data_IF_920239701268
#
_entry.id   IF_920239701268
#
_cell.length_a   1.000
_cell.length_b   1.000
_cell.length_c   1.000
_cell.angle_alpha   90.00
_cell.angle_beta   90.00
_cell.angle_gamma   90.00
#
_symmetry.space_group_name_H-M   'P 1'
#
loop_
_entity.id
_entity.type
_entity.pdbx_description
1 polymer ?
#
# COMPACT_ATOMS: atom_id res chain seq x y z
N UNK A 1 20.56 -18.61 28.40
CA UNK A 1 18.86 -18.91 28.10
C UNK A 1 17.99 -17.59 28.41
N UNK A 2 17.93 -17.44 29.92
CA UNK A 2 17.50 -16.06 30.39
C UNK A 2 17.83 -15.22 30.02
N UNK A 3 18.97 -14.59 29.87
CA UNK A 3 20.06 -13.05 29.73
C UNK A 3 19.45 -13.31 28.19
N UNK A 4 19.37 -13.83 27.32
CA UNK A 4 19.57 -13.92 25.54
C UNK A 4 17.96 -13.49 25.35
N UNK A 5 17.03 -14.36 26.12
CA UNK A 5 15.64 -13.78 25.95
C UNK A 5 15.61 -12.44 26.37
N UNK A 6 16.07 -11.79 27.41
CA UNK A 6 16.09 -10.55 27.85
C UNK A 6 16.39 -9.84 26.92
N UNK A 7 17.30 -10.32 26.42
CA UNK A 7 18.40 -9.17 25.43
C UNK A 7 17.67 -9.31 23.91
N UNK A 8 17.00 -10.22 23.52
CA UNK A 8 16.16 -9.94 22.22
C UNK A 8 14.32 -9.51 22.70
N UNK A 9 14.07 -9.61 24.31
CA UNK A 9 13.33 -8.74 24.31
C UNK A 9 13.20 -6.88 24.30
N UNK A 10 14.28 -6.58 24.88
CA UNK A 10 14.93 -5.33 24.77
C UNK A 10 15.19 -4.78 23.72
N UNK A 11 15.83 -5.71 22.57
CA UNK A 11 15.83 -5.53 21.55
C UNK A 11 14.96 -5.04 20.45
N UNK A 12 13.35 -6.37 20.62
CA UNK A 12 12.57 -6.08 20.33
C UNK A 12 11.10 -5.05 20.32
N UNK A 13 11.42 -4.41 21.79
CA UNK A 13 11.16 -3.01 22.53
C UNK A 13 11.86 -2.10 22.83
N UNK A 14 12.86 -1.70 21.64
CA UNK A 14 13.02 -0.73 21.41
C UNK A 14 12.61 -0.14 19.64
N UNK A 15 12.12 1.15 19.85
CA UNK A 15 11.18 1.33 18.73
C UNK A 15 12.52 1.69 17.75
N UNK A 16 12.23 1.60 16.73
CA UNK A 16 13.49 1.74 15.49
C UNK A 16 13.80 3.19 14.90
N UNK A 17 12.20 4.22 15.14
CA UNK A 17 13.17 5.30 15.03
C UNK A 17 13.82 6.50 16.36
N UNK A 18 13.75 6.11 17.22
CA UNK A 18 14.09 6.13 18.78
C UNK A 18 15.35 5.89 18.64
N UNK A 19 16.01 4.94 18.21
CA UNK A 19 16.68 4.35 18.40
C UNK A 19 18.15 4.64 17.11
N UNK A 20 17.63 4.77 16.25
CA UNK A 20 18.29 5.08 14.91
C UNK A 20 18.77 6.58 14.33
N UNK A 21 17.73 7.12 14.87
CA UNK A 21 17.76 8.44 14.26
C UNK A 21 18.24 9.39 15.73
N UNK A 22 19.25 10.25 15.17
CA UNK A 22 19.50 11.27 15.78
C UNK A 22 18.51 12.76 15.80
N UNK A 23 18.67 13.46 17.18
CA UNK A 23 17.61 14.63 17.05
C UNK A 23 17.53 15.31 15.98
N UNK A 24 18.60 16.20 15.06
CA UNK A 24 18.75 16.78 14.01
C UNK A 24 18.49 15.71 12.85
N UNK A 25 18.34 16.66 11.83
CA UNK A 25 18.36 15.42 10.22
C UNK A 25 18.95 16.27 9.44
N UNK A 26 19.68 16.30 8.46
CA UNK A 26 20.02 16.97 7.53
C UNK A 26 19.79 16.88 6.01
N UNK A 27 19.65 18.06 5.89
CA UNK A 27 19.23 18.41 4.50
C UNK A 27 19.54 19.40 3.39
N UNK A 28 20.16 18.83 2.86
CA UNK A 28 21.28 19.54 1.42
C UNK A 28 20.28 19.84 0.47
N UNK A 29 20.45 21.51 0.45
CA UNK A 29 19.85 22.31 -0.31
C UNK A 29 20.77 22.36 -1.73
N UNK A 30 19.84 22.23 -3.01
CA UNK A 30 20.83 21.96 -4.22
C UNK A 30 19.87 23.24 -4.93
N UNK A 31 20.27 24.04 -5.73
CA UNK A 31 20.20 24.52 -6.96
C UNK A 31 20.68 25.01 -8.31
N UNK A 32 19.93 25.27 -9.34
CA UNK A 32 20.41 25.16 -10.59
C UNK A 32 21.35 26.82 -10.78
N UNK A 33 20.48 27.82 -9.78
CA UNK A 33 21.31 29.23 -10.22
C UNK A 33 21.53 29.90 -8.48
N UNK A 34 22.25 30.83 -8.13
CA UNK A 34 22.37 31.19 -7.22
C UNK A 34 21.24 31.67 -6.61
N UNK A 35 20.89 31.15 -5.13
CA UNK A 35 19.79 31.64 -4.32
C UNK A 35 20.03 31.40 -2.97
N UNK A 36 19.50 32.39 -2.68
CA UNK A 36 19.43 32.89 -1.02
C UNK A 36 18.40 32.46 -0.95
N UNK A 37 18.86 31.52 0.56
CA UNK A 37 17.26 30.72 0.94
C UNK A 37 17.41 30.83 2.75
N UNK A 38 16.28 31.90 3.02
CA UNK A 38 15.96 31.89 4.66
C UNK A 38 15.01 30.89 4.89
N UNK A 39 15.62 30.39 6.23
CA UNK A 39 14.82 29.76 6.72
C UNK A 39 15.19 29.21 8.31
N UNK A 40 13.48 29.86 9.16
CA UNK A 40 13.52 29.62 10.77
C UNK A 40 15.14 31.23 11.19
N UNK A 41 14.98 32.20 10.57
CA UNK A 41 15.95 33.44 10.56
C UNK A 41 17.37 33.17 10.46
N UNK A 42 17.71 31.88 9.71
CA UNK A 42 19.21 31.53 8.93
C UNK A 42 19.16 31.68 7.75
N UNK A 43 19.73 32.53 7.30
CA UNK A 43 20.27 33.01 6.00
C UNK A 43 21.63 31.78 5.43
N UNK A 44 21.33 30.96 4.34
CA UNK A 44 21.71 30.55 3.74
C UNK A 44 22.33 30.70 2.16
N UNK A 45 23.13 30.90 1.76
CA UNK A 45 23.72 31.27 0.37
C UNK A 45 24.12 29.96 -0.18
N UNK A 46 22.86 29.02 -1.11
CA UNK A 46 22.90 28.21 -2.20
C UNK A 46 24.07 28.04 -3.37
N UNK A 47 24.76 27.75 -4.09
CA UNK A 47 25.48 27.94 -5.17
C UNK A 47 25.26 26.99 -5.89
N UNK A 48 24.96 27.26 -7.37
CA UNK A 48 25.01 26.31 -8.58
C UNK A 48 26.08 25.22 -8.52
N UNK A 49 25.07 23.84 -8.60
CA UNK A 49 25.60 22.59 -8.55
C UNK A 49 26.17 22.27 -6.99
N UNK A 50 26.28 22.74 -6.40
CA UNK A 50 26.75 22.72 -4.67
C UNK A 50 25.72 22.17 -4.12
N UNK A 51 25.73 21.28 -2.94
CA UNK A 51 25.13 20.50 -1.68
C UNK A 51 25.27 21.29 -0.79
N UNK A 52 24.37 22.45 -0.25
CA UNK A 52 24.34 23.29 0.69
C UNK A 52 23.48 23.05 2.38
N UNK A 53 24.25 22.28 3.21
CA UNK A 53 23.92 21.32 4.43
C UNK A 53 22.72 22.55 5.05
N UNK A 54 21.30 21.99 5.20
CA UNK A 54 21.54 22.69 6.79
C UNK A 54 20.77 21.58 7.73
N UNK A 55 20.84 21.63 9.11
CA UNK A 55 21.05 21.19 10.37
C UNK A 55 19.15 21.49 10.77
N UNK A 56 17.97 20.70 10.40
CA UNK A 56 16.34 20.83 11.18
C UNK A 56 16.61 19.71 12.62
N UNK A 57 16.02 20.23 13.32
CA UNK A 57 15.49 19.35 14.69
C UNK A 57 14.27 18.36 13.87
N UNK A 58 14.68 17.12 14.26
CA UNK A 58 12.97 16.92 13.56
C UNK A 58 12.12 17.15 14.66
N UNK A 59 10.79 17.41 13.81
CA UNK A 59 9.49 17.75 14.19
C UNK A 59 8.26 17.39 13.18
N UNK A 60 7.21 17.64 13.55
CA UNK A 60 5.82 17.64 12.76
C UNK A 60 5.53 19.05 12.02
N UNK A 61 6.50 20.21 12.56
CA UNK A 61 6.17 20.94 11.88
C UNK A 61 6.84 21.62 10.42
N UNK A 62 5.92 22.32 9.73
CA UNK A 62 6.41 22.47 7.94
C UNK A 62 7.00 23.97 8.60
N UNK A 63 8.54 23.49 7.88
CA UNK A 63 9.28 25.21 7.49
C UNK A 63 9.21 25.63 6.05
N UNK A 64 8.84 27.19 6.65
CA UNK A 64 8.60 27.91 5.53
C UNK A 64 10.22 28.60 4.98
N UNK A 65 10.67 27.83 3.99
CA UNK A 65 11.61 28.58 3.45
C UNK A 65 11.51 29.88 2.61
N UNK A 66 12.02 31.28 2.19
CA UNK A 66 11.91 32.31 1.70
C UNK A 66 13.24 32.23 0.31
N UNK A 67 12.85 31.78 -0.66
CA UNK A 67 13.82 31.41 -1.54
C UNK A 67 14.23 33.37 -2.04
N UNK A 68 15.17 33.80 -2.18
CA UNK A 68 15.43 35.08 -3.10
C UNK A 68 16.78 34.81 -3.88
N UNK A 69 16.35 35.41 -5.13
CA UNK A 69 16.71 35.60 -6.35
C UNK A 69 17.10 36.60 -6.94
N UNK A 70 17.69 36.99 -8.38
CA UNK A 70 18.03 38.12 -8.86
C UNK A 70 16.91 38.76 -9.26
N UNK A 71 15.75 37.47 -9.57
CA UNK A 71 14.91 37.68 -10.31
C UNK A 71 13.34 37.64 -9.73
N UNK A 72 13.12 36.75 -8.37
CA UNK A 72 12.01 36.90 -8.22
C UNK A 72 12.30 36.42 -6.79
N UNK A 73 11.32 36.69 -6.00
CA UNK A 73 10.83 35.74 -4.21
C UNK A 73 10.42 34.77 -4.21
N UNK A 74 10.34 33.67 -3.80
CA UNK A 74 9.34 32.71 -3.79
C UNK A 74 9.45 32.26 -1.89
N UNK A 75 8.39 32.02 -1.74
CA UNK A 75 7.98 31.14 -0.63
C UNK A 75 7.41 29.74 -0.52
N UNK A 76 8.57 28.94 0.07
CA UNK A 76 7.84 27.48 -0.03
C UNK A 76 8.10 26.87 1.27
N UNK A 77 7.24 25.43 1.38
CA UNK A 77 6.63 24.92 2.33
C UNK A 77 7.78 23.49 2.31
N UNK A 78 8.63 23.18 3.43
CA UNK A 78 9.55 22.16 3.39
C UNK A 78 8.72 21.24 4.86
N UNK A 79 7.95 20.20 3.91
CA UNK A 79 6.86 19.59 4.81
C UNK A 79 7.87 18.34 5.32
N UNK A 80 7.44 17.88 6.92
CA UNK A 80 8.31 16.80 7.40
C UNK A 80 7.25 15.24 6.62
N UNK A 81 8.01 14.19 6.97
CA UNK A 81 7.70 12.94 6.53
C UNK A 81 8.03 12.49 7.41
N UNK A 82 7.83 10.54 7.60
CA UNK A 82 8.06 9.39 8.49
C UNK A 82 9.78 9.44 7.56
N UNK A 83 10.26 9.24 8.83
CA UNK A 83 11.94 8.35 8.79
C UNK A 83 11.68 7.51 8.06
N UNK A 84 12.98 6.59 7.22
CA UNK A 84 12.79 5.38 6.93
C UNK A 84 12.80 4.46 7.83
N UNK A 85 13.51 4.84 9.45
CA UNK A 85 13.88 4.00 10.47
C UNK A 85 12.08 3.68 11.31
N UNK A 86 11.29 4.68 10.70
CA UNK A 86 10.10 4.36 11.56
C UNK A 86 8.83 3.31 10.72
N UNK A 87 9.32 2.91 9.35
CA UNK A 87 9.12 2.44 8.34
C UNK A 87 9.06 0.85 8.79
N UNK A 88 10.40 0.62 9.08
CA UNK A 88 11.10 -0.64 10.27
C UNK A 88 9.97 -0.80 11.20
N UNK A 89 9.38 -0.25 12.09
CA UNK A 89 8.16 -0.69 12.64
C UNK A 89 7.16 -1.48 12.22
N UNK A 90 7.10 -1.67 10.82
CA UNK A 90 6.12 -2.64 9.78
C UNK A 90 7.06 -4.14 10.56
N UNK A 91 8.23 -4.04 10.34
CA UNK A 91 8.81 -5.29 10.41
C UNK A 91 8.58 -6.12 11.87
N UNK A 92 8.69 -5.41 12.91
CA UNK A 92 8.04 -5.57 14.16
C UNK A 92 6.68 -5.85 14.55
N UNK A 93 5.89 -6.14 13.31
CA UNK A 93 4.37 -6.63 13.12
C UNK A 93 3.51 -5.21 13.93
N UNK A 94 3.91 -3.59 14.16
CA UNK A 94 3.66 -2.72 14.09
C UNK A 94 3.86 -2.60 15.63
N UNK A 95 4.39 -3.20 16.56
CA UNK A 95 4.65 -2.89 18.12
C UNK A 95 5.43 -1.74 18.33
N UNK A 96 6.27 -1.44 17.43
CA UNK A 96 7.35 -0.72 17.56
C UNK A 96 6.48 0.86 17.58
N UNK A 97 5.51 1.33 16.58
CA UNK A 97 4.28 2.40 16.45
C UNK A 97 4.08 2.68 17.70
N UNK A 98 3.80 2.07 18.84
CA UNK A 98 3.30 2.73 20.40
C UNK A 98 4.68 3.41 20.80
N UNK A 99 5.38 3.21 20.36
CA UNK A 99 6.54 3.40 21.35
C UNK A 99 7.13 4.85 20.57
N UNK A 100 7.57 4.72 18.75
CA UNK A 100 8.19 5.78 18.36
C UNK A 100 6.20 6.77 17.78
N UNK A 101 5.36 6.43 18.43
CA UNK A 101 4.43 7.25 17.89
C UNK A 101 4.18 8.80 18.81
N UNK A 102 4.92 8.88 20.08
CA UNK A 102 4.99 10.33 20.28
C UNK A 102 6.09 10.67 20.19
N UNK A 103 7.50 10.08 19.36
CA UNK A 103 8.86 10.53 19.39
C UNK A 103 8.57 11.78 18.29
N UNK A 104 9.81 12.76 18.37
CA UNK A 104 9.64 13.80 17.29
C UNK A 104 10.50 12.74 16.04
N UNK A 105 11.52 12.15 16.49
CA UNK A 105 12.29 11.18 15.97
C UNK A 105 11.92 10.71 15.01
N UNK A 106 10.81 10.04 14.46
CA UNK A 106 10.22 9.69 13.73
C UNK A 106 9.55 10.47 12.28
N UNK A 107 10.24 11.97 12.44
CA UNK A 107 9.57 12.65 11.10
C UNK A 107 11.72 12.80 10.66
N UNK A 108 11.41 13.38 9.69
CA UNK A 108 12.72 13.96 8.62
C UNK A 108 11.99 15.05 7.68
N UNK A 109 12.83 15.50 7.26
CA UNK A 109 12.80 16.31 6.39
C UNK A 109 13.28 16.47 5.02
N UNK A 110 12.91 16.62 3.81
CA UNK A 110 13.57 16.10 2.44
C UNK A 110 15.07 16.05 2.92
N UNK A 111 15.76 14.79 1.93
CA UNK A 111 17.33 14.92 2.26
C UNK A 111 17.77 15.73 1.55
N UNK A 112 17.24 16.01 0.12
CA UNK A 112 18.58 16.51 -1.14
C UNK A 112 17.02 17.47 -1.74
N UNK A 113 16.16 18.55 -1.45
CA UNK A 113 15.60 19.59 -1.90
C UNK A 113 16.39 20.04 -3.10
N UNK A 114 15.86 19.97 -4.74
CA UNK A 114 16.36 20.43 -5.65
C UNK A 114 15.81 21.75 -5.97
N UNK A 115 15.77 22.52 -5.77
CA UNK A 115 15.55 24.29 -6.40
C UNK A 115 14.92 24.52 -7.75
N UNK A 116 14.52 24.01 -8.39
CA UNK A 116 14.26 24.28 -9.40
C UNK A 116 12.56 24.85 -9.70
N UNK A 117 12.65 25.38 -10.75
CA UNK A 117 11.44 26.23 -10.91
C UNK A 117 10.14 25.02 -10.79
N UNK A 118 10.68 24.07 -11.30
CA UNK A 118 9.30 22.62 -10.69
C UNK A 118 9.31 22.53 -9.35
N UNK A 119 10.36 22.15 -8.68
CA UNK A 119 10.20 21.89 -7.33
C UNK A 119 9.35 23.25 -6.60
N UNK A 120 9.58 24.38 -6.96
CA UNK A 120 9.71 25.93 -6.21
C UNK A 120 8.29 26.14 -6.25
N UNK A 121 7.38 25.61 -7.84
CA UNK A 121 5.45 26.05 -7.89
C UNK A 121 5.15 24.79 -7.36
N UNK A 122 5.69 23.77 -7.15
CA UNK A 122 5.23 22.66 -6.18
C UNK A 122 5.16 22.49 -4.77
N UNK A 123 5.95 23.11 -4.20
CA UNK A 123 6.24 23.42 -2.47
C UNK A 123 5.72 25.02 -2.15
N UNK A 124 5.35 25.90 -3.06
CA UNK A 124 4.76 26.82 -2.69
C UNK A 124 3.69 27.26 -1.67
N UNK A 125 4.41 27.70 -0.67
CA UNK A 125 3.39 28.41 0.20
C UNK A 125 1.65 28.40 0.12
N UNK A 126 1.01 27.45 0.31
CA UNK A 126 -0.49 27.41 -0.04
C UNK A 126 -1.00 26.96 -1.45
N UNK A 127 0.19 26.17 -2.33
CA UNK A 127 -0.14 25.37 -3.15
C UNK A 127 -0.46 23.85 -2.40
N UNK A 128 -1.36 23.43 -3.53
CA UNK A 128 -2.43 22.27 -2.94
C UNK A 128 -0.95 20.96 -3.42
N UNK A 129 -0.55 20.60 -2.48
CA UNK A 129 0.53 19.49 -2.93
C UNK A 129 0.21 18.33 -3.63
N UNK A 130 -1.44 17.80 -3.50
CA UNK A 130 -1.52 17.32 -4.34
C UNK A 130 -2.14 17.81 -5.89
N UNK A 131 -2.17 19.00 -5.85
CA UNK A 131 -2.70 19.92 -7.81
C UNK A 131 -1.66 18.92 -8.81
N UNK A 132 -0.37 18.55 -8.71
CA UNK A 132 0.35 18.25 -9.42
C UNK A 132 0.09 16.50 -9.51
N UNK A 133 -1.24 15.93 -9.24
CA UNK A 133 -1.61 14.55 -9.10
C UNK A 133 -1.21 13.42 -10.93
N UNK A 134 0.31 13.84 -11.00
CA UNK A 134 0.29 13.23 -12.32
C UNK A 134 0.42 11.87 -12.75
N UNK A 135 -0.66 11.11 -12.27
CA UNK A 135 -1.45 9.63 -12.60
C UNK A 135 -2.29 10.22 -12.80
N UNK A 136 -3.32 11.42 -12.72
CA UNK A 136 -4.58 11.17 -12.72
C UNK A 136 -4.83 11.99 -13.88
N UNK A 137 -4.71 12.28 -14.85
CA UNK A 137 -4.94 13.24 -16.06
C UNK A 137 -5.51 12.52 -17.17
N UNK A 138 -6.27 13.23 -17.90
CA UNK A 138 -7.06 12.78 -19.17
C UNK A 138 -6.28 11.93 -19.54
N UNK A 139 -6.44 10.58 -20.50
CA UNK A 139 -5.53 9.66 -21.59
C UNK A 139 -4.31 9.29 -21.24
N UNK A 140 -4.11 9.26 -19.80
CA UNK A 140 -2.52 8.64 -18.73
C UNK A 140 -3.01 7.50 -19.01
N UNK A 141 -1.99 6.16 -19.15
CA UNK A 141 -2.08 4.97 -18.71
C UNK A 141 -1.16 4.60 -17.49
N UNK A 142 -1.34 3.91 -16.64
CA UNK A 142 -1.00 3.35 -15.66
C UNK A 142 -0.72 2.00 -15.31
N UNK A 143 -0.13 1.98 -14.49
CA UNK A 143 0.04 0.22 -14.26
C UNK A 143 0.37 0.66 -12.78
N UNK A 144 -0.78 -0.97 -12.08
CA UNK A 144 -1.27 -1.17 -11.45
C UNK A 144 -0.67 -2.22 -10.11
N UNK A 145 0.04 -2.54 -9.54
CA UNK A 145 0.85 -3.99 -9.17
C UNK A 145 0.43 -3.53 -7.49
N UNK A 146 -0.24 -4.84 -7.10
CA UNK A 146 -0.60 -4.60 -5.74
C UNK A 146 -0.41 -6.14 -5.07
N UNK A 147 -0.46 -6.22 -3.57
CA UNK A 147 -0.59 -7.38 -2.77
C UNK A 147 -1.95 -7.23 -2.04
N UNK A 148 -2.88 -8.07 -2.55
CA UNK A 148 -3.86 -8.93 -1.67
C UNK A 148 -3.59 -9.33 -0.55
N UNK A 149 -2.92 -8.47 0.54
CA UNK A 149 -2.35 -9.07 1.98
C UNK A 149 -3.46 -9.58 2.82
N UNK A 150 -4.12 -9.21 2.78
CA UNK A 150 -5.40 -9.74 3.61
C UNK A 150 -6.71 -10.15 2.87
N UNK A 151 -7.29 -11.26 2.59
CA UNK A 151 -7.95 -11.72 2.01
C UNK A 151 -9.38 -12.81 2.87
N UNK A 152 -10.27 -11.90 2.80
CA UNK A 152 -11.58 -12.98 3.57
C UNK A 152 -13.23 -13.48 2.61
N UNK A 153 -12.80 -14.79 2.14
CA UNK A 153 -14.26 -15.20 1.47
C UNK A 153 -15.16 -15.82 2.30
N UNK A 154 -16.35 -16.22 1.12
CA UNK A 154 -17.23 -16.68 0.94
C UNK A 154 -17.39 -17.53 -0.09
N UNK A 155 -17.02 -18.90 0.06
CA UNK A 155 -17.29 -19.63 -1.10
C UNK A 155 -18.51 -20.66 -0.86
N UNK A 156 -19.02 -21.12 -2.03
CA UNK A 156 -20.02 -21.78 -2.14
C UNK A 156 -20.00 -23.04 -3.18
N UNK A 157 -20.20 -24.42 -2.48
CA UNK A 157 -19.75 -25.43 -3.95
C UNK A 157 -20.72 -26.86 -3.64
N UNK A 158 -21.83 -27.03 -4.54
CA UNK A 158 -22.30 -27.76 -4.52
C UNK A 158 -24.09 -27.12 -3.19
N UNK A 159 -23.79 -27.91 -2.06
CA UNK A 159 -24.83 -27.86 -0.78
C UNK A 159 -23.93 -27.16 0.35
N UNK A 160 -22.24 -27.41 -0.32
CA UNK A 160 -21.34 -26.88 1.00
C UNK A 160 -20.97 -25.40 1.25
N UNK A 161 -21.19 -24.83 1.73
CA UNK A 161 -20.33 -23.22 2.20
C UNK A 161 -19.67 -23.07 2.93
N UNK A 162 -18.70 -22.65 2.99
CA UNK A 162 -17.31 -22.29 3.75
C UNK A 162 -16.69 -20.80 3.56
N UNK A 163 -16.71 -20.57 5.06
CA UNK A 163 -15.70 -19.48 5.31
C UNK A 163 -14.28 -19.40 5.42
N UNK A 164 -13.53 -18.70 5.23
CA UNK A 164 -11.87 -18.93 5.05
C UNK A 164 -11.32 -17.44 5.69
N UNK A 165 -10.02 -17.22 5.52
CA UNK A 165 -9.22 -16.25 5.30
C UNK A 165 -8.15 -16.59 5.13
N UNK A 166 -7.55 -16.03 4.13
CA UNK A 166 -5.96 -15.83 3.49
C UNK A 166 -5.05 -14.47 3.56
N UNK A 167 -3.64 -15.01 3.21
CA UNK A 167 -2.68 -13.84 3.56
C UNK A 167 -2.27 -14.42 1.74
N UNK A 168 -1.58 -12.93 1.71
CA UNK A 168 -0.87 -12.92 0.63
C UNK A 168 -1.90 -12.81 -1.09
N UNK A 169 -1.54 -12.49 -1.87
CA UNK A 169 -1.74 -12.34 -3.52
C UNK A 169 -0.63 -11.61 -4.18
N UNK A 170 -1.06 -11.45 -5.42
CA UNK A 170 -0.53 -10.74 -6.30
C UNK A 170 -1.69 -9.97 -7.06
N UNK A 171 -1.82 -8.83 -7.28
CA UNK A 171 -2.47 -7.98 -8.73
C UNK A 171 -1.75 -6.99 -9.57
N UNK A 172 -2.07 -7.33 -10.35
CA UNK A 172 -1.76 -6.66 -11.84
C UNK A 172 -2.88 -6.22 -12.63
N UNK A 173 -2.31 -4.86 -12.78
CA UNK A 173 -3.89 -4.16 -13.48
C UNK A 173 -3.51 -2.78 -14.11
N UNK A 174 -4.22 -2.60 -15.24
CA UNK A 174 -3.95 -1.67 -15.86
C UNK A 174 -4.96 -0.59 -16.49
N UNK A 175 -4.63 0.66 -15.71
CA UNK A 175 -6.00 1.79 -16.26
C UNK A 175 -5.28 2.81 -16.85
N UNK A 176 -6.75 3.24 -17.29
CA UNK A 176 -6.91 4.07 -18.66
C UNK A 176 -7.58 5.74 -18.27
N UNK A 177 -7.03 6.30 -17.88
CA UNK A 177 -8.06 7.99 -17.42
C UNK A 177 -8.75 8.21 -18.59
N UNK A 178 -10.33 8.36 -18.35
CA UNK A 178 -10.77 8.87 -19.77
C UNK A 178 -10.77 10.34 -19.04
N UNK A 179 -10.94 10.70 -18.49
CA UNK A 179 -11.35 11.80 -17.68
C UNK A 179 -10.28 12.50 -16.03
N UNK A 180 -10.55 13.76 -16.34
CA UNK A 180 -9.00 13.79 -14.69
C UNK A 180 -9.81 13.29 -13.58
N UNK A 181 -11.36 12.72 -13.44
CA UNK A 181 -11.74 12.55 -12.25
C UNK A 181 -12.27 10.81 -12.90
N UNK A 182 -12.30 10.18 -13.96
CA UNK A 182 -12.54 8.79 -13.75
C UNK A 182 -11.76 8.27 -14.59
N UNK A 183 -11.16 6.94 -14.33
CA UNK A 183 -10.43 5.58 -15.11
C UNK A 183 -10.93 4.46 -15.17
N UNK A 184 -10.91 3.69 -16.10
CA UNK A 184 -11.12 2.17 -16.45
C UNK A 184 -9.82 1.95 -15.96
N UNK A 185 -10.52 0.35 -15.18
CA UNK A 185 -9.58 -0.20 -14.54
C UNK A 185 -9.64 -1.53 -15.28
N UNK A 186 -8.44 -2.40 -16.30
CA UNK A 186 -8.64 -3.60 -15.99
C UNK A 186 -7.54 -4.35 -15.12
N UNK A 187 -8.12 -5.46 -14.07
CA UNK A 187 -6.99 -6.23 -13.34
C UNK A 187 -7.13 -7.75 -13.50
N UNK A 188 -5.89 -8.43 -13.56
CA UNK A 188 -5.89 -10.04 -12.49
C UNK A 188 -5.32 -9.88 -11.18
N UNK A 189 -5.54 -11.03 -10.45
CA UNK A 189 -5.35 -11.24 -9.22
C UNK A 189 -5.31 -12.75 -8.83
N UNK A 190 -4.46 -12.73 -8.49
CA UNK A 190 -4.07 -14.66 -8.04
C UNK A 190 -4.30 -14.13 -6.15
N UNK A 191 -4.86 -15.08 -5.34
CA UNK A 191 -5.42 -15.18 -4.11
C UNK A 191 -5.43 -16.27 -3.71
N UNK A 192 -4.30 -16.37 -2.31
CA UNK A 192 -4.25 -17.74 -2.05
C UNK A 192 -4.11 -17.89 -0.54
N UNK A 193 -4.96 -18.94 -0.35
CA UNK A 193 -5.27 -19.06 1.38
C UNK A 193 -3.81 -19.90 2.19
N UNK A 194 -2.88 -18.84 2.03
CA UNK A 194 -1.86 -18.99 3.24
C UNK A 194 -2.14 -18.65 4.74
N UNK A 195 -1.39 -19.53 5.36
CA UNK A 195 -1.73 -18.51 6.57
C UNK A 195 -0.50 -17.99 6.63
N UNK A 196 -0.39 -17.24 8.49
CA UNK A 196 -0.24 -15.59 8.07
C UNK A 196 1.08 -16.14 8.53
N UNK A 197 2.64 -15.47 7.34
CA UNK A 197 3.68 -15.96 8.15
C UNK A 197 3.85 -14.94 9.17
N UNK A 198 3.39 -14.73 10.15
CA UNK A 198 3.80 -14.71 11.72
C UNK A 198 4.06 -15.74 12.41
N UNK A 199 5.10 -15.75 13.18
CA UNK A 199 5.23 -17.20 14.21
C UNK A 199 3.81 -17.66 15.67
N UNK A 200 3.15 -16.76 15.31
CA UNK A 200 1.81 -16.68 15.94
C UNK A 200 0.65 -17.45 15.27
N UNK A 201 1.11 -17.92 14.20
CA UNK A 201 -0.31 -19.00 13.71
C UNK A 201 -1.10 -20.03 14.61
N UNK A 202 -2.15 -18.97 14.49
CA UNK A 202 -3.11 -20.20 15.25
C UNK A 202 -3.96 -20.79 14.30
N UNK A 203 -3.52 -22.11 14.73
CA UNK A 203 -3.75 -23.29 13.44
C UNK A 203 -5.16 -23.56 14.05
N UNK A 204 -6.59 -23.02 13.39
CA UNK A 204 -8.08 -23.22 13.67
C UNK A 204 -8.49 -24.73 12.92
N UNK A 205 -7.47 -25.09 12.43
CA UNK A 205 -8.05 -25.77 11.69
C UNK A 205 -7.47 -27.73 12.22
N UNK A 206 -8.54 -28.54 12.11
CA UNK A 206 -8.21 -29.81 13.00
C UNK A 206 -6.97 -30.02 11.88
N UNK A 207 -5.68 -30.87 12.70
CA UNK A 207 -5.05 -31.17 12.49
C UNK A 207 -5.21 -32.51 11.54
N UNK A 208 -6.05 -33.01 11.37
CA UNK A 208 -6.91 -34.28 10.59
C UNK A 208 -7.08 -33.30 9.36
N UNK A 209 -7.68 -32.03 8.84
CA UNK A 209 -8.00 -31.70 7.69
C UNK A 209 -7.42 -30.54 7.41
N UNK A 210 -6.89 -30.41 6.52
CA UNK A 210 -6.46 -29.02 5.78
C UNK A 210 -6.93 -28.37 4.68
N UNK A 211 -7.60 -27.68 4.89
CA UNK A 211 -8.27 -26.79 3.43
C UNK A 211 -7.42 -26.02 2.92
N UNK A 212 -7.14 -26.08 1.73
CA UNK A 212 -6.34 -24.86 0.43
C UNK A 212 -6.98 -24.35 -0.64
N UNK A 213 -7.14 -23.28 -0.57
CA UNK A 213 -7.72 -22.20 -1.62
C UNK A 213 -6.60 -21.41 -2.51
N UNK A 214 -7.08 -21.72 -3.88
CA UNK A 214 -6.16 -20.48 -4.16
C UNK A 214 -7.51 -19.78 -5.63
N UNK A 215 -7.68 -18.64 -5.69
CA UNK A 215 -8.55 -17.84 -6.29
C UNK A 215 -7.81 -16.89 -7.48
N UNK A 216 -7.81 -17.17 -8.64
CA UNK A 216 -7.76 -16.08 -9.88
C UNK A 216 -8.77 -15.30 -10.50
N UNK A 217 -8.50 -14.01 -10.40
CA UNK A 217 -9.68 -13.11 -10.65
C UNK A 217 -9.61 -12.40 -11.44
N UNK A 218 -10.04 -11.83 -12.47
CA UNK A 218 -10.26 -10.76 -13.35
C UNK A 218 -11.43 -9.72 -13.37
N UNK A 219 -10.87 -8.32 -13.13
CA UNK A 219 -11.79 -7.34 -13.07
C UNK A 219 -11.59 -6.79 -14.04
N UNK A 220 -12.99 -6.13 -14.59
CA UNK A 220 -12.82 -4.71 -15.54
C UNK A 220 -13.30 -3.55 -14.62
N UNK A 221 -13.47 -2.18 -14.46
CA UNK A 221 -13.89 -1.48 -13.13
C UNK A 221 -13.76 0.10 -13.78
N UNK A 222 -14.94 0.65 -13.84
CA UNK A 222 -15.00 1.84 -13.92
C UNK A 222 -14.68 2.80 -12.31
N UNK A 223 -14.40 3.41 -12.26
CA UNK A 223 -13.70 4.22 -11.12
C UNK A 223 -13.41 5.65 -11.13
N UNK A 224 -14.78 6.40 -10.06
CA UNK A 224 -14.34 8.04 -9.80
C UNK A 224 -13.64 8.69 -8.74
N UNK A 225 -12.43 9.25 -9.49
CA UNK A 225 -11.48 9.89 -8.04
C UNK A 225 -12.19 11.14 -7.22
N UNK A 226 -12.31 11.09 -5.85
CA UNK A 226 -13.36 11.77 -4.70
C UNK A 226 -12.05 12.52 -4.33
N UNK A 227 -12.21 13.38 -3.23
CA UNK A 227 -11.59 14.02 -1.96
C UNK A 227 -10.38 14.46 -2.67
N UNK A 228 -10.32 15.64 -3.76
CA UNK A 228 -9.31 15.79 -4.58
C UNK A 228 -8.29 14.76 -5.33
N UNK A 229 -9.00 13.77 -5.33
CA UNK A 229 -8.05 12.68 -6.48
C UNK A 229 -7.46 11.49 -5.17
N UNK A 230 -7.87 11.44 -4.14
CA UNK A 230 -7.42 10.76 -3.22
C UNK A 230 -8.10 9.48 -2.78
N UNK A 231 -9.54 9.48 -3.26
CA UNK A 231 -10.17 8.52 -2.67
C UNK A 231 -10.50 8.36 -4.32
N UNK A 232 -10.75 6.96 -4.38
CA UNK A 232 -11.10 6.16 -5.92
C UNK A 232 -12.64 5.47 -5.68
N UNK A 233 -13.41 5.29 -5.79
CA UNK A 233 -14.59 4.48 -5.47
C UNK A 233 -14.53 3.90 -7.00
N UNK A 234 -15.00 2.58 -6.99
CA UNK A 234 -15.33 2.18 -8.57
C UNK A 234 -16.31 0.83 -8.15
N UNK A 235 -16.93 0.64 -9.64
CA UNK A 235 -17.83 -0.61 -9.93
C UNK A 235 -18.08 -1.27 -11.31
N UNK A 236 -17.69 -2.47 -10.74
CA UNK A 236 -17.92 -3.31 -12.51
C UNK A 236 -18.03 -4.64 -12.65
N UNK A 237 -17.71 -5.48 -13.44
CA UNK A 237 -17.69 -6.87 -13.66
C UNK A 237 -16.37 -7.40 -12.90
N UNK A 238 -16.44 -8.61 -12.03
CA UNK A 238 -15.57 -9.57 -11.87
C UNK A 238 -15.75 -11.04 -12.55
N UNK A 239 -14.99 -11.78 -12.73
CA UNK A 239 -15.10 -13.08 -13.38
C UNK A 239 -13.93 -14.00 -11.94
N UNK A 240 -13.67 -14.71 -11.71
CA UNK A 240 -13.34 -15.40 -10.94
C UNK A 240 -13.65 -16.82 -11.23
N UNK A 241 -12.22 -17.58 -10.74
CA UNK A 241 -11.28 -19.35 -10.97
C UNK A 241 -11.18 -19.65 -9.65
N UNK A 242 -12.50 -20.10 -8.67
CA UNK A 242 -11.56 -20.58 -7.67
C UNK A 242 -11.53 -22.23 -7.69
N UNK A 243 -10.27 -22.60 -6.75
CA UNK A 243 -9.91 -24.01 -6.49
C UNK A 243 -10.01 -24.22 -4.96
N UNK A 244 -10.52 -25.32 -4.66
CA UNK A 244 -10.29 -25.45 -3.03
C UNK A 244 -10.44 -27.32 -2.90
N UNK A 245 -8.92 -27.33 -2.23
CA UNK A 245 -8.04 -28.66 -2.53
C UNK A 245 -8.61 -28.96 -0.73
N UNK A 246 -9.51 -30.20 0.01
CA UNK A 246 -9.58 -30.35 1.08
C UNK A 246 -8.36 -31.58 1.31
N UNK A 247 -7.15 -31.67 1.74
CA UNK A 247 -6.18 -32.64 2.44
C UNK A 247 -6.44 -33.29 3.34
N UNK A 248 -6.94 -34.82 3.70
CA UNK A 248 -6.77 -35.57 4.64
C UNK A 248 -5.39 -35.80 5.28
N UNK A 249 -5.30 -35.49 6.38
CA UNK A 249 -3.77 -35.76 6.90
C UNK A 249 -4.01 -36.68 8.36
N UNK A 250 -5.23 -37.49 8.25
CA UNK A 250 -5.34 -38.54 9.08
C UNK A 250 -4.27 -39.86 8.77
N UNK A 251 -3.96 -40.56 9.89
CA UNK A 251 -3.60 -41.67 9.89
C UNK A 251 -4.76 -42.44 9.61
N UNK A 252 -4.53 -42.85 8.02
CA UNK A 252 -5.57 -44.29 7.49
C UNK A 252 -5.67 -44.95 9.03
N UNK A 253 -6.57 -45.37 9.58
CA UNK A 253 -7.00 -46.91 9.68
C UNK A 253 -6.67 -47.88 8.90
N UNK A 254 -5.91 -49.31 9.07
CA UNK A 254 -5.83 -49.81 8.04
C UNK A 254 -6.98 -50.35 7.19
N UNK A 255 -6.95 -49.60 5.91
CA UNK A 255 -8.25 -50.45 4.81
C UNK A 255 -8.40 -48.37 3.85
N UNK A 256 -8.68 -47.54 5.13
CA UNK A 256 -9.49 -46.09 4.18
C UNK A 256 -8.60 -45.43 3.44
N UNK A 257 -8.82 -45.31 2.55
CA UNK A 257 -8.10 -44.33 1.44
C UNK A 257 -8.71 -43.49 2.01
N UNK A 258 -8.65 -41.98 2.09
CA UNK A 258 -8.48 -40.77 2.52
C UNK A 258 -8.38 -40.10 1.18
N UNK A 259 -9.40 -39.89 -0.35
CA UNK A 259 -9.16 -39.19 -0.76
C UNK A 259 -9.21 -37.65 -0.72
N UNK A 260 -8.16 -37.18 -1.26
CA UNK A 260 -8.33 -35.61 -1.28
C UNK A 260 -9.17 -35.15 -2.38
N UNK A 261 -9.92 -34.09 -1.87
CA UNK A 261 -11.05 -33.63 -2.59
C UNK A 261 -10.89 -32.48 -3.07
N UNK A 262 -10.45 -32.13 -4.49
CA UNK A 262 -10.51 -31.14 -5.25
C UNK A 262 -11.60 -30.92 -5.98
N UNK A 263 -12.40 -29.48 -5.89
CA UNK A 263 -13.17 -28.59 -6.15
C UNK A 263 -12.65 -27.62 -6.74
N UNK A 264 -13.46 -27.13 -8.17
CA UNK A 264 -13.12 -25.94 -9.16
C UNK A 264 -14.33 -25.33 -9.64
N UNK A 265 -14.30 -23.99 -9.37
CA UNK A 265 -15.52 -23.53 -9.84
C UNK A 265 -14.96 -22.50 -10.89
N UNK A 266 -15.59 -22.21 -11.54
CA UNK A 266 -15.86 -20.51 -12.24
C UNK A 266 -17.31 -19.64 -11.76
N UNK A 267 -17.09 -18.28 -11.68
CA UNK A 267 -17.95 -17.42 -11.40
C UNK A 267 -17.95 -16.28 -11.97
N UNK A 268 -18.88 -15.60 -11.75
CA UNK A 268 -19.48 -13.92 -12.28
C UNK A 268 -19.91 -13.53 -11.59
N UNK A 269 -19.67 -12.26 -11.62
CA UNK A 269 -20.06 -11.22 -10.09
C UNK A 269 -19.81 -9.93 -10.82
N UNK A 270 -19.90 -9.14 -9.54
CA UNK A 270 -19.22 -7.15 -9.83
C UNK A 270 -18.05 -7.53 -8.97
N UNK A 271 -17.54 -6.52 -9.12
CA UNK A 271 -16.59 -6.04 -8.49
C UNK A 271 -16.56 -4.58 -7.99
N UNK A 272 -16.40 -4.03 -7.14
CA UNK A 272 -16.36 -2.78 -6.08
C UNK A 272 -15.05 -2.42 -5.17
N UNK A 273 -14.05 -1.93 -5.69
CA UNK A 273 -13.00 -1.23 -5.55
C UNK A 273 -13.09 0.06 -4.76
N UNK A 274 -12.04 0.24 -3.65
CA UNK A 274 -12.03 1.39 -3.07
C UNK A 274 -10.67 1.37 -2.98
N UNK A 275 -10.32 2.85 -3.29
CA UNK A 275 -8.64 2.98 -3.41
C UNK A 275 -8.12 4.10 -2.26
N UNK A 276 -7.48 4.42 -1.71
CA UNK A 276 -7.24 5.85 -1.31
C UNK A 276 -5.32 6.10 -1.39
N UNK A 277 -5.39 6.87 -2.17
CA UNK A 277 -3.33 7.28 -2.68
C UNK A 277 -3.36 7.90 -1.90
N UNK A 278 -1.90 7.42 -1.63
CA UNK A 278 -0.92 8.57 -1.13
C UNK A 278 -0.62 9.33 -2.01
N UNK A 279 0.48 11.15 -1.00
CA UNK A 279 0.70 11.98 -2.31
C UNK A 279 2.04 11.39 -3.52
N UNK A 280 2.16 9.75 -3.19
CA UNK A 280 3.28 9.53 -4.55
C UNK A 280 2.16 8.20 -5.38
N UNK A 281 3.08 6.95 -5.36
CA UNK A 281 2.76 6.10 -6.35
C UNK A 281 1.74 5.11 -5.85
N UNK A 282 2.08 4.94 -4.35
CA UNK A 282 1.22 3.89 -3.56
C UNK A 282 0.19 4.44 -3.21
N UNK A 283 -0.58 3.31 -3.09
CA UNK A 283 -2.06 3.46 -2.14
C UNK A 283 -2.36 2.10 -1.61
N UNK A 284 -3.59 2.20 -0.65
CA UNK A 284 -4.25 1.34 0.15
C UNK A 284 -5.52 1.18 -0.52
N UNK A 285 -6.46 -0.14 -0.33
CA UNK A 285 -6.80 -0.62 -0.96
C UNK A 285 -7.77 -1.57 -0.82
N UNK A 286 -9.23 -1.47 -0.31
CA UNK A 286 -10.13 -2.98 -0.36
C UNK A 286 -11.19 -3.21 -1.49
N UNK A 287 -11.32 -3.97 -2.04
CA UNK A 287 -11.57 -4.62 -3.10
C UNK A 287 -12.62 -6.05 -2.74
N UNK A 288 -13.80 -5.16 -3.11
CA UNK A 288 -15.15 -6.46 -2.78
C UNK A 288 -15.46 -7.26 -4.05
N UNK A 289 -15.37 -8.07 -3.71
CA UNK A 289 -16.24 -8.88 -5.21
C UNK A 289 -17.07 -9.85 -4.98
N UNK A 290 -18.19 -9.69 -4.93
CA UNK A 290 -19.53 -10.41 -5.19
C UNK A 290 -19.89 -11.10 -5.90
N UNK A 291 -19.62 -12.11 -6.38
CA UNK A 291 -19.86 -13.44 -7.58
C UNK A 291 -21.83 -13.59 -7.07
N UNK A 292 -22.43 -13.94 -8.13
CA UNK A 292 -23.64 -14.62 -7.85
C UNK A 292 -24.24 -15.82 -9.26
N UNK A 293 -23.13 -15.86 -10.31
CA UNK A 293 -23.38 -16.97 -10.81
C UNK A 293 -21.95 -17.69 -11.05
N UNK A 294 -22.45 -19.10 -10.99
CA UNK A 294 -21.42 -20.51 -10.89
C UNK A 294 -21.60 -20.77 -12.27
N UNK A 295 -20.74 -21.68 -12.59
CA UNK A 295 -20.36 -22.15 -13.57
C UNK A 295 -19.59 -23.65 -13.63
N UNK A 296 -20.17 -24.73 -12.34
CA UNK A 296 -19.17 -25.82 -11.95
C UNK A 296 -19.80 -27.11 -12.79
N UNK A 297 -20.97 -27.16 -12.48
CA UNK A 297 -21.66 -28.64 -13.47
C UNK A 297 -23.08 -27.63 -13.74
N UNK A 298 -22.92 -27.06 -14.64
CA UNK A 298 -24.19 -25.68 -15.01
C UNK A 298 -24.16 -24.82 -14.16
N UNK A 299 -25.26 -23.71 -15.11
CA UNK A 299 -25.40 -22.49 -14.79
C UNK A 299 -26.07 -22.47 -13.75
N UNK A 300 -25.69 -22.68 -12.42
CA UNK A 300 -26.08 -21.61 -10.82
C UNK A 300 -26.27 -20.84 -10.78
N UNK A 301 -27.33 -19.89 -10.39
CA UNK A 301 -27.25 -18.60 -8.86
C UNK A 301 -26.94 -18.65 -7.62
N UNK A 302 -25.80 -18.78 -7.19
CA UNK A 302 -24.98 -19.33 -6.23
C UNK A 302 -24.22 -17.81 -5.62
N UNK A 303 -24.39 -17.03 -4.82
CA UNK A 303 -24.09 -16.41 -3.85
C UNK A 303 -22.43 -16.97 -3.42
N UNK A 304 -21.38 -16.02 -3.48
CA UNK A 304 -20.30 -16.34 -3.12
C UNK A 304 -19.39 -14.94 -3.28
N UNK A 305 -18.20 -14.73 -2.33
CA UNK A 305 -17.85 -13.21 -2.57
C UNK A 305 -16.49 -13.19 -1.93
N UNK A 306 -15.27 -12.51 -2.05
CA UNK A 306 -13.95 -12.32 -1.76
C UNK A 306 -13.79 -10.80 -1.53
N UNK A 307 -13.51 -10.63 -0.40
CA UNK A 307 -13.03 -9.11 0.34
C UNK A 307 -11.36 -9.13 0.66
N UNK A 308 -10.84 -8.32 -0.25
CA UNK A 308 -9.05 -8.06 -0.33
C UNK A 308 -9.06 -6.89 0.65
N UNK A 309 -7.87 -6.88 1.30
CA UNK A 309 -6.85 -5.33 1.77
C UNK A 309 -5.98 -5.32 0.77
N UNK A 310 -5.60 -4.45 -0.25
CA UNK A 310 -4.78 -4.62 -1.20
C UNK A 310 -3.79 -3.02 -0.57
N UNK A 311 -2.26 -3.31 -0.44
CA UNK A 311 -1.30 -2.64 -0.69
C UNK A 311 -0.58 -2.65 -1.96
N UNK A 312 -0.84 -1.53 -2.75
CA UNK A 312 -0.27 -1.13 -4.19
C UNK A 312 0.55 0.10 -4.48
N UNK A 313 1.32 0.03 -5.65
CA UNK A 313 2.18 1.47 -6.11
C UNK A 313 1.48 1.43 -7.55
N UNK A 314 1.02 2.67 -7.76
CA UNK A 314 0.45 3.05 -9.29
C UNK A 314 1.49 3.77 -9.94
N UNK A 315 1.88 3.21 -11.25
CA UNK A 315 3.46 3.45 -12.37
C UNK A 315 2.62 4.19 -13.44
N UNK A 316 3.08 5.46 -13.77
CA UNK A 316 2.25 6.53 -15.27
C UNK A 316 3.52 5.23 -16.10
N UNK A 317 2.62 5.26 -17.06
CA UNK A 317 3.60 4.14 -18.24
C UNK A 317 3.74 5.56 -19.70
N UNK A 318 2.97 6.40 -19.55
CA UNK A 318 2.68 7.65 -20.50
C UNK A 318 2.77 9.02 -19.85
N UNK A 319 3.61 10.02 -20.55
CA UNK A 319 4.23 10.98 -20.32
C UNK A 319 2.52 12.31 -20.07
#
# INVERSE_FOLDING_TARGET
MKLLLVLVSTLLLSSCASLFNPEHCRTDFRSPVPRTVLIDSTTIQVQPGKATPVAFMRGNQTKEAVLISDTRTDTIEVRPRWSEAYYFNFATCGIGFLFDGKTPKKWKYPSTPRLTDRYIDRHRKGSDPYADYRYADKGSWNLHISLPYANAFYSAYGKESQWGAGFLGLSLGLSYHTSDKTFVNLSAAGILDSEIPIPAAIDYESPQVKDHRYSILANLSNNHLLLQKRLSLGYGLSYGHDTWNTIHHGIAQEGEKQENIRRTSHSLGFVFPVYYYTRRSFYLGMVYRPMLVQFAHGTHFKYQHTLSFDFGWRIRLTK
#
